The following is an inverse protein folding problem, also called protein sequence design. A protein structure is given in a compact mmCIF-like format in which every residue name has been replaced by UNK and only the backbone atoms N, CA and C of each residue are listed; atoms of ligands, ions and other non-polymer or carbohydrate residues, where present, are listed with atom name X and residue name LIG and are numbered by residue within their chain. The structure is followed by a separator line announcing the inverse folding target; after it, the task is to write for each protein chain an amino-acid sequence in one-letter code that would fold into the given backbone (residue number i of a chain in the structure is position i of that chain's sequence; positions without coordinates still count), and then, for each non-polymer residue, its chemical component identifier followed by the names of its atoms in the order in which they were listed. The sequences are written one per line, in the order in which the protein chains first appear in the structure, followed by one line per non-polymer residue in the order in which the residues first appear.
data_IF_792120658619
#
_entry.id   IF_792120658619
#
_cell.length_a   1.000
_cell.length_b   1.000
_cell.length_c   1.000
_cell.angle_alpha   90.00
_cell.angle_beta   90.00
_cell.angle_gamma   90.00
#
_symmetry.space_group_name_H-M   'P 1'
#
loop_
_entity.id
_entity.type
_entity.pdbx_description
1 polymer ?
2 non-polymer ?
3 non-polymer ?
4 water ?
#
# COMPACT_ATOMS: atom_id res chain seq x y z
N UNK A 21 -13.40 24.54 -12.61
CA UNK A 21 -14.06 24.34 -11.31
C UNK A 21 -13.11 24.41 -10.10
N UNK A 22 -13.62 24.87 -8.96
CA UNK A 22 -12.83 25.00 -7.75
C UNK A 22 -13.54 24.35 -6.55
N UNK A 23 -12.88 24.35 -5.40
CA UNK A 23 -13.42 23.85 -4.14
C UNK A 23 -12.79 24.55 -2.95
N UNK A 24 -13.51 24.56 -1.83
CA UNK A 24 -13.06 25.19 -0.60
C UNK A 24 -12.94 24.16 0.50
N UNK A 25 -11.86 24.28 1.27
CA UNK A 25 -11.57 23.41 2.42
C UNK A 25 -11.07 24.34 3.50
N UNK A 26 -11.80 24.36 4.61
CA UNK A 26 -11.51 25.17 5.80
C UNK A 26 -11.18 26.65 5.46
N UNK A 27 -11.97 27.24 4.56
CA UNK A 27 -11.81 28.63 4.13
C UNK A 27 -10.90 28.83 2.94
N UNK A 28 -9.92 27.91 2.77
CA UNK A 28 -8.93 27.93 1.69
C UNK A 28 -9.53 27.41 0.39
N UNK A 29 -9.30 28.16 -0.71
CA UNK A 29 -9.77 27.83 -2.06
C UNK A 29 -8.65 27.12 -2.85
N UNK A 30 -9.07 26.10 -3.62
CA UNK A 30 -8.20 25.26 -4.43
C UNK A 30 -8.80 25.11 -5.79
N UNK A 31 -7.98 25.32 -6.81
CA UNK A 31 -8.39 25.20 -8.20
C UNK A 31 -8.14 23.78 -8.64
N UNK A 32 -9.12 23.13 -9.32
CA UNK A 32 -8.98 21.74 -9.78
C UNK A 32 -8.22 21.72 -11.07
N UNK A 33 -7.08 21.00 -11.08
CA UNK A 33 -6.28 20.90 -12.30
C UNK A 33 -6.74 19.70 -13.11
N UNK A 34 -7.06 18.59 -12.43
CA UNK A 34 -7.39 17.33 -13.09
C UNK A 34 -7.87 16.39 -12.02
N UNK A 35 -8.64 15.38 -12.41
CA UNK A 35 -9.08 14.37 -11.46
C UNK A 35 -8.14 13.17 -11.61
N UNK A 36 -7.36 12.91 -10.57
CA UNK A 36 -6.41 11.80 -10.55
C UNK A 36 -7.02 10.40 -10.53
N UNK A 37 -8.06 10.21 -9.72
CA UNK A 37 -8.68 8.91 -9.59
C UNK A 37 -10.10 8.87 -9.08
N UNK A 38 -10.72 7.71 -9.23
CA UNK A 38 -12.11 7.45 -8.81
C UNK A 38 -12.22 6.05 -8.21
N UNK A 39 -13.23 5.85 -7.40
CA UNK A 39 -13.48 4.57 -6.75
C UNK A 39 -14.58 4.73 -5.74
N UNK A 40 -15.68 4.03 -6.00
CA UNK A 40 -16.88 4.04 -5.17
C UNK A 40 -17.52 5.41 -5.15
N UNK A 41 -17.57 6.01 -3.97
CA UNK A 41 -18.14 7.35 -3.79
C UNK A 41 -17.00 8.37 -3.65
N UNK A 42 -15.76 7.92 -3.96
CA UNK A 42 -14.55 8.73 -3.86
C UNK A 42 -13.96 9.14 -5.19
N UNK A 43 -13.34 10.33 -5.19
CA UNK A 43 -12.63 10.97 -6.29
C UNK A 43 -11.42 11.67 -5.68
N UNK A 44 -10.27 11.61 -6.36
CA UNK A 44 -9.03 12.28 -5.95
C UNK A 44 -8.77 13.30 -7.04
N UNK A 45 -8.47 14.53 -6.64
CA UNK A 45 -8.21 15.60 -7.59
C UNK A 45 -6.86 16.25 -7.38
N UNK A 46 -6.22 16.63 -8.46
CA UNK A 46 -4.95 17.31 -8.41
C UNK A 46 -5.40 18.76 -8.33
N UNK A 47 -4.92 19.49 -7.33
CA UNK A 47 -5.35 20.87 -7.13
C UNK A 47 -4.24 21.84 -6.79
N UNK A 48 -4.52 23.13 -6.97
CA UNK A 48 -3.59 24.20 -6.66
C UNK A 48 -4.19 25.13 -5.65
N UNK A 49 -3.36 25.57 -4.70
CA UNK A 49 -3.71 26.58 -3.70
C UNK A 49 -3.45 27.98 -4.30
N UNK A 50 -3.85 29.03 -3.58
CA UNK A 50 -3.68 30.43 -4.02
C UNK A 50 -2.24 30.79 -4.38
N UNK A 51 -1.24 30.12 -3.77
CA UNK A 51 0.20 30.36 -4.04
C UNK A 51 0.75 29.46 -5.16
N UNK A 52 -0.16 28.76 -5.87
CA UNK A 52 0.10 27.87 -7.00
C UNK A 52 0.91 26.62 -6.58
N UNK A 53 0.66 26.11 -5.35
CA UNK A 53 1.25 24.90 -4.76
C UNK A 53 0.31 23.71 -5.00
N UNK A 54 0.87 22.56 -5.41
CA UNK A 54 0.10 21.37 -5.75
C UNK A 54 -0.25 20.51 -4.53
N UNK A 55 -1.48 20.02 -4.54
CA UNK A 55 -2.01 19.13 -3.52
C UNK A 55 -2.91 18.15 -4.22
N UNK A 56 -3.26 17.11 -3.49
CA UNK A 56 -4.19 16.11 -3.96
C UNK A 56 -5.32 16.21 -2.95
N UNK A 57 -6.55 16.37 -3.41
CA UNK A 57 -7.66 16.46 -2.49
C UNK A 57 -8.57 15.27 -2.70
N UNK A 58 -8.88 14.55 -1.63
CA UNK A 58 -9.75 13.41 -1.76
C UNK A 58 -11.14 13.82 -1.34
N UNK A 59 -12.08 13.61 -2.24
CA UNK A 59 -13.48 13.93 -2.04
C UNK A 59 -14.27 12.61 -1.84
N UNK A 60 -15.02 12.53 -0.74
CA UNK A 60 -15.86 11.38 -0.45
C UNK A 60 -17.30 11.88 -0.33
N UNK A 61 -18.23 11.31 -1.12
CA UNK A 61 -19.62 11.70 -1.04
C UNK A 61 -20.30 10.79 -0.03
N UNK A 62 -20.74 11.37 1.11
CA UNK A 62 -21.36 10.58 2.18
C UNK A 62 -22.89 10.52 2.07
N UNK A 63 -23.46 11.08 0.97
CA UNK A 63 -24.93 11.12 0.76
C UNK A 63 -25.58 9.71 0.69
N UNK A 64 -24.82 8.66 0.33
CA UNK A 64 -25.38 7.29 0.30
C UNK A 64 -24.70 6.35 1.31
N UNK A 65 -23.83 6.90 2.18
CA UNK A 65 -23.05 6.15 3.16
C UNK A 65 -23.82 5.70 4.40
N UNK A 66 -23.61 4.43 4.76
CA UNK A 66 -24.21 3.78 5.94
C UNK A 66 -23.26 3.94 7.12
N UNK A 67 -23.70 3.55 8.33
CA UNK A 67 -22.86 3.68 9.53
C UNK A 67 -21.60 2.78 9.49
N UNK A 68 -21.59 1.69 8.68
CA UNK A 68 -20.41 0.84 8.55
C UNK A 68 -19.35 1.55 7.72
N UNK A 69 -19.74 2.17 6.59
CA UNK A 69 -18.87 2.92 5.68
C UNK A 69 -18.33 4.19 6.35
N UNK A 70 -19.17 4.88 7.15
CA UNK A 70 -18.81 6.11 7.87
C UNK A 70 -17.71 5.86 8.85
N UNK A 71 -17.83 4.77 9.63
CA UNK A 71 -16.87 4.37 10.64
C UNK A 71 -15.52 3.96 10.09
N UNK A 72 -15.49 3.41 8.85
CA UNK A 72 -14.27 3.00 8.12
C UNK A 72 -13.46 4.24 7.78
N UNK A 73 -14.13 5.27 7.25
CA UNK A 73 -13.57 6.57 6.87
C UNK A 73 -13.04 7.34 8.05
N UNK A 74 -13.79 7.37 9.17
CA UNK A 74 -13.42 8.04 10.41
C UNK A 74 -12.18 7.40 11.00
N UNK A 75 -12.08 6.07 10.85
CA UNK A 75 -10.96 5.32 11.41
C UNK A 75 -9.68 5.58 10.64
N UNK A 76 -9.77 5.56 9.30
CA UNK A 76 -8.67 5.84 8.39
C UNK A 76 -8.14 7.29 8.54
N UNK A 77 -9.03 8.29 8.69
CA UNK A 77 -8.65 9.71 8.87
C UNK A 77 -7.86 9.88 10.17
N UNK A 78 -8.40 9.35 11.27
CA UNK A 78 -7.76 9.38 12.59
C UNK A 78 -6.35 8.81 12.57
N UNK A 79 -6.15 7.64 11.91
CA UNK A 79 -4.85 6.99 11.86
C UNK A 79 -3.86 7.76 11.00
N UNK A 80 -4.31 8.28 9.87
CA UNK A 80 -3.47 9.10 9.02
C UNK A 80 -3.04 10.36 9.80
N UNK A 81 -3.96 10.92 10.57
CA UNK A 81 -3.66 12.10 11.41
C UNK A 81 -2.67 11.83 12.56
N UNK A 82 -2.87 10.73 13.27
CA UNK A 82 -2.01 10.28 14.37
C UNK A 82 -0.55 10.01 13.89
N UNK A 83 -0.41 9.24 12.82
CA UNK A 83 0.86 8.81 12.23
C UNK A 83 1.68 9.85 11.51
N UNK A 84 1.12 11.02 11.18
CA UNK A 84 1.80 12.13 10.48
C UNK A 84 3.17 12.41 11.09
N UNK A 85 3.19 12.70 12.39
CA UNK A 85 4.40 13.00 13.13
C UNK A 85 5.40 11.84 13.20
N UNK A 86 4.89 10.63 13.36
CA UNK A 86 5.75 9.46 13.49
C UNK A 86 6.64 9.11 12.30
N UNK A 87 6.12 9.21 11.08
CA UNK A 87 6.93 8.89 9.91
C UNK A 87 6.63 9.72 8.68
N UNK A 88 7.66 9.97 7.87
CA UNK A 88 7.47 10.72 6.63
C UNK A 88 7.16 9.75 5.48
N UNK A 89 6.98 8.47 5.81
CA UNK A 89 6.67 7.44 4.85
C UNK A 89 5.16 7.25 4.77
N UNK A 90 4.45 8.08 5.50
CA UNK A 90 3.00 8.07 5.54
C UNK A 90 2.63 9.31 4.73
N UNK A 91 1.71 9.17 3.81
CA UNK A 91 1.33 10.30 2.98
C UNK A 91 0.84 11.43 3.87
N UNK A 92 1.29 12.64 3.57
CA UNK A 92 0.91 13.82 4.34
C UNK A 92 -0.56 14.19 4.19
N UNK A 93 -1.15 14.57 5.32
CA UNK A 93 -2.53 15.03 5.40
C UNK A 93 -2.42 16.39 6.08
N UNK A 94 -2.58 17.46 5.29
CA UNK A 94 -2.44 18.83 5.75
C UNK A 94 -3.69 19.39 6.33
N UNK A 95 -4.83 19.00 5.81
CA UNK A 95 -6.12 19.49 6.28
C UNK A 95 -7.22 18.57 5.85
N UNK A 96 -8.36 18.69 6.50
CA UNK A 96 -9.55 17.94 6.15
C UNK A 96 -10.79 18.65 6.66
N UNK A 97 -11.89 18.50 5.94
CA UNK A 97 -13.20 19.04 6.28
C UNK A 97 -14.20 17.87 6.20
N UNK A 98 -15.02 17.67 7.23
CA UNK A 98 -15.99 16.56 7.28
C UNK A 98 -17.35 17.07 7.70
N UNK A 99 -18.38 16.74 6.93
CA UNK A 99 -19.77 17.05 7.26
C UNK A 99 -20.60 15.77 7.08
N UNK A 100 -21.91 15.88 7.18
CA UNK A 100 -22.83 14.77 6.98
C UNK A 100 -22.90 14.32 5.55
N UNK A 101 -22.68 15.25 4.61
CA UNK A 101 -22.80 15.00 3.16
C UNK A 101 -21.45 14.68 2.47
N UNK A 102 -20.33 15.12 3.04
CA UNK A 102 -19.03 14.90 2.38
C UNK A 102 -17.79 14.95 3.26
N UNK A 103 -16.70 14.46 2.69
CA UNK A 103 -15.39 14.49 3.32
C UNK A 103 -14.36 15.09 2.36
N UNK A 104 -13.56 16.04 2.85
CA UNK A 104 -12.51 16.65 2.05
C UNK A 104 -11.20 16.42 2.77
N UNK A 105 -10.19 15.92 2.06
CA UNK A 105 -8.88 15.68 2.65
C UNK A 105 -7.84 16.30 1.75
N UNK A 106 -7.13 17.30 2.27
CA UNK A 106 -6.05 17.99 1.61
C UNK A 106 -4.77 17.23 1.93
N UNK A 107 -4.24 16.54 0.91
CA UNK A 107 -3.05 15.69 1.02
C UNK A 107 -1.97 16.10 0.04
N UNK A 108 -0.73 15.60 0.24
CA UNK A 108 0.36 15.85 -0.71
C UNK A 108 0.06 15.09 -2.01
N UNK A 109 0.53 15.64 -3.11
CA UNK A 109 0.31 15.08 -4.41
C UNK A 109 1.55 14.31 -4.81
N UNK A 110 1.36 13.05 -5.14
CA UNK A 110 2.43 12.19 -5.62
C UNK A 110 2.43 12.16 -7.13
N UNK A 111 3.49 11.61 -7.70
CA UNK A 111 3.67 11.53 -9.14
C UNK A 111 2.83 10.43 -9.75
N UNK A 112 2.76 9.26 -9.07
CA UNK A 112 2.07 8.08 -9.58
C UNK A 112 1.98 7.04 -8.48
N UNK A 113 0.97 6.18 -8.54
CA UNK A 113 0.86 5.09 -7.59
C UNK A 113 1.82 3.99 -8.04
N UNK A 114 2.21 3.12 -7.11
CA UNK A 114 3.15 2.05 -7.43
C UNK A 114 2.64 1.04 -8.45
N UNK A 115 1.36 0.68 -8.35
CA UNK A 115 0.77 -0.32 -9.28
C UNK A 115 0.88 0.14 -10.71
N UNK A 116 0.48 1.40 -10.99
CA UNK A 116 0.56 2.02 -12.32
C UNK A 116 1.99 2.10 -12.75
N UNK A 117 2.90 2.45 -11.83
CA UNK A 117 4.33 2.52 -12.12
C UNK A 117 4.88 1.14 -12.51
N UNK A 118 4.52 0.07 -11.76
CA UNK A 118 4.99 -1.30 -12.03
C UNK A 118 4.58 -1.82 -13.39
N UNK A 119 3.34 -1.52 -13.81
CA UNK A 119 2.81 -1.91 -15.13
C UNK A 119 3.58 -1.23 -16.29
N UNK A 120 4.04 0.03 -16.08
CA UNK A 120 4.75 0.84 -17.09
C UNK A 120 6.24 0.50 -17.21
N UNK A 121 6.85 -0.08 -16.16
CA UNK A 121 8.27 -0.39 -16.13
C UNK A 121 8.64 -1.72 -16.82
N UNK A 122 9.51 -1.64 -17.85
CA UNK A 122 10.00 -2.79 -18.61
C UNK A 122 11.03 -3.58 -17.79
N UNK A 123 11.71 -2.89 -16.84
CA UNK A 123 12.73 -3.41 -15.92
C UNK A 123 12.90 -2.41 -14.76
N UNK A 124 13.08 -2.92 -13.53
CA UNK A 124 13.27 -2.08 -12.34
C UNK A 124 14.77 -2.10 -11.96
N UNK A 125 15.32 -0.90 -11.74
CA UNK A 125 16.71 -0.76 -11.35
C UNK A 125 16.89 -1.40 -9.98
N UNK A 126 18.01 -2.08 -9.76
CA UNK A 126 18.24 -2.75 -8.48
C UNK A 126 18.28 -1.75 -7.32
N UNK A 127 18.88 -0.59 -7.55
CA UNK A 127 18.97 0.45 -6.55
C UNK A 127 17.60 1.02 -6.19
N UNK A 128 16.77 1.25 -7.20
CA UNK A 128 15.43 1.78 -7.00
C UNK A 128 14.60 0.81 -6.18
N UNK A 129 14.75 -0.47 -6.52
CA UNK A 129 14.08 -1.60 -5.88
C UNK A 129 14.34 -1.63 -4.36
N UNK A 130 15.61 -1.53 -3.95
CA UNK A 130 16.06 -1.54 -2.56
C UNK A 130 15.58 -0.32 -1.79
N UNK A 131 15.65 0.87 -2.41
CA UNK A 131 15.25 2.12 -1.81
C UNK A 131 13.72 2.08 -1.51
N UNK A 132 12.91 1.61 -2.48
CA UNK A 132 11.47 1.48 -2.36
C UNK A 132 11.09 0.51 -1.28
N UNK A 133 11.81 -0.62 -1.22
CA UNK A 133 11.64 -1.66 -0.21
C UNK A 133 11.84 -1.07 1.17
N UNK A 134 12.90 -0.31 1.36
CA UNK A 134 13.15 0.31 2.64
C UNK A 134 12.00 1.22 3.02
N UNK A 135 11.48 1.97 2.04
CA UNK A 135 10.36 2.86 2.29
C UNK A 135 9.12 2.07 2.71
N UNK A 136 8.86 0.96 2.03
CA UNK A 136 7.70 0.13 2.35
C UNK A 136 7.80 -0.44 3.76
N UNK A 137 8.97 -0.95 4.11
CA UNK A 137 9.25 -1.49 5.44
C UNK A 137 9.08 -0.44 6.53
N UNK A 138 9.63 0.76 6.33
CA UNK A 138 9.48 1.83 7.30
C UNK A 138 8.03 2.27 7.46
N UNK A 139 7.30 2.40 6.34
CA UNK A 139 5.88 2.78 6.38
C UNK A 139 5.02 1.74 7.14
N UNK A 140 5.12 0.48 6.74
CA UNK A 140 4.39 -0.61 7.37
C UNK A 140 4.79 -0.82 8.83
N UNK A 141 6.07 -0.67 9.12
CA UNK A 141 6.55 -0.85 10.48
C UNK A 141 5.90 0.16 11.41
N UNK A 142 5.77 1.40 10.93
CA UNK A 142 5.16 2.46 11.71
C UNK A 142 3.71 2.18 12.08
N UNK A 143 2.95 1.64 11.14
CA UNK A 143 1.55 1.32 11.38
C UNK A 143 1.47 0.20 12.42
N UNK A 144 2.40 -0.73 12.34
CA UNK A 144 2.47 -1.87 13.25
C UNK A 144 2.71 -1.41 14.69
N UNK A 145 3.51 -0.38 14.84
CA UNK A 145 3.84 0.14 16.16
C UNK A 145 2.58 0.59 16.91
N UNK A 146 1.62 1.13 16.19
CA UNK A 146 0.37 1.60 16.79
C UNK A 146 -0.71 0.52 16.93
N UNK A 147 -0.38 -0.69 16.50
CA UNK A 147 -1.28 -1.85 16.54
C UNK A 147 -2.17 -2.03 15.33
N UNK A 148 -1.76 -1.49 14.20
CA UNK A 148 -2.53 -1.61 12.99
C UNK A 148 -1.94 -2.64 12.03
N UNK A 149 -2.75 -3.59 11.61
CA UNK A 149 -2.30 -4.59 10.66
C UNK A 149 -3.12 -4.29 9.41
N UNK A 150 -2.46 -3.94 8.31
CA UNK A 150 -3.21 -3.61 7.11
C UNK A 150 -4.00 -4.80 6.60
N UNK A 151 -3.31 -5.93 6.45
CA UNK A 151 -3.91 -7.18 6.03
C UNK A 151 -4.31 -7.20 4.54
N UNK A 152 -4.14 -6.08 3.87
CA UNK A 152 -4.51 -5.99 2.46
C UNK A 152 -3.48 -5.25 1.60
N UNK A 153 -2.21 -5.37 1.96
CA UNK A 153 -1.18 -4.67 1.21
C UNK A 153 -1.08 -5.12 -0.24
N UNK A 154 -0.91 -4.13 -1.11
CA UNK A 154 -0.77 -4.34 -2.54
C UNK A 154 -0.09 -3.10 -3.10
N UNK A 155 0.49 -3.12 -4.32
CA UNK A 155 1.19 -1.93 -4.82
C UNK A 155 0.39 -0.63 -4.86
N UNK A 156 -0.92 -0.71 -5.11
CA UNK A 156 -1.82 0.45 -5.17
C UNK A 156 -1.90 1.22 -3.83
N UNK A 157 -1.48 0.60 -2.71
CA UNK A 157 -1.50 1.27 -1.40
C UNK A 157 -0.34 2.24 -1.25
N UNK A 158 0.60 2.23 -2.21
CA UNK A 158 1.80 3.05 -2.16
C UNK A 158 1.84 4.12 -3.22
N UNK A 159 2.28 5.31 -2.84
CA UNK A 159 2.45 6.40 -3.79
C UNK A 159 3.91 6.85 -3.90
N UNK A 160 4.36 7.17 -5.11
CA UNK A 160 5.71 7.66 -5.36
C UNK A 160 5.68 9.19 -5.25
N UNK A 161 6.32 9.75 -4.22
CA UNK A 161 6.38 11.20 -4.00
C UNK A 161 7.85 11.58 -3.98
N UNK A 162 8.34 12.17 -5.06
CA UNK A 162 9.73 12.60 -5.22
C UNK A 162 10.76 11.45 -4.99
N UNK A 163 10.56 10.33 -5.71
CA UNK A 163 11.42 9.14 -5.63
C UNK A 163 11.42 8.44 -4.28
N UNK A 164 10.35 8.64 -3.50
CA UNK A 164 10.19 8.07 -2.17
C UNK A 164 8.78 7.46 -2.09
N UNK A 165 8.67 6.16 -1.75
CA UNK A 165 7.34 5.56 -1.62
C UNK A 165 6.71 5.98 -0.29
N UNK A 166 5.38 6.15 -0.28
CA UNK A 166 4.62 6.52 0.94
C UNK A 166 3.35 5.67 1.00
N UNK A 167 2.90 5.30 2.19
CA UNK A 167 1.66 4.55 2.35
C UNK A 167 0.44 5.50 2.28
N UNK A 168 -0.50 5.20 1.37
CA UNK A 168 -1.70 5.99 1.12
C UNK A 168 -2.81 5.66 2.13
N UNK A 169 -3.05 4.37 2.39
CA UNK A 169 -4.19 3.94 3.18
C UNK A 169 -3.95 2.67 3.95
N UNK A 170 -4.95 2.30 4.78
CA UNK A 170 -4.93 1.12 5.64
C UNK A 170 -5.95 0.04 5.17
N UNK A 171 -6.32 0.13 3.89
CA UNK A 171 -7.21 -0.77 3.14
C UNK A 171 -8.60 -0.96 3.69
N UNK A 172 -9.13 0.05 4.45
CA UNK A 172 -10.44 0.01 5.13
C UNK A 172 -11.51 0.78 4.36
N UNK A 173 -11.31 2.09 4.22
CA UNK A 173 -12.21 3.05 3.62
C UNK A 173 -12.67 2.75 2.18
N UNK A 174 -11.74 2.63 1.21
CA UNK A 174 -12.08 2.36 -0.22
C UNK A 174 -10.89 2.17 -1.14
N UNK A 175 -11.11 1.45 -2.28
CA UNK A 175 -10.06 1.25 -3.28
C UNK A 175 -10.32 2.12 -4.49
N UNK A 176 -9.24 2.67 -5.03
CA UNK A 176 -9.33 3.58 -6.17
C UNK A 176 -8.51 3.17 -7.37
N UNK A 177 -8.98 3.60 -8.53
CA UNK A 177 -8.34 3.33 -9.80
C UNK A 177 -8.03 4.64 -10.51
N UNK A 178 -6.94 4.69 -11.26
CA UNK A 178 -6.59 5.92 -11.98
C UNK A 178 -7.59 6.24 -13.08
N UNK A 179 -7.89 7.53 -13.27
CA UNK A 179 -8.82 7.95 -14.32
C UNK A 179 -8.09 8.19 -15.64
N UNK A 189 -12.42 -4.87 -9.83
CA UNK A 189 -11.14 -5.57 -9.91
C UNK A 189 -10.38 -5.45 -8.60
N UNK A 190 -10.33 -6.57 -7.88
CA UNK A 190 -9.62 -6.71 -6.61
C UNK A 190 -8.84 -8.00 -6.62
N UNK A 191 -7.50 -7.90 -6.68
CA UNK A 191 -6.59 -9.04 -6.74
C UNK A 191 -6.44 -9.79 -5.41
N UNK A 192 -6.14 -11.08 -5.50
CA UNK A 192 -5.93 -11.99 -4.38
C UNK A 192 -4.46 -12.50 -4.35
N UNK A 193 -3.65 -11.99 -5.28
CA UNK A 193 -2.26 -12.38 -5.50
C UNK A 193 -1.27 -12.08 -4.35
N UNK A 194 -1.69 -11.25 -3.39
CA UNK A 194 -0.89 -10.80 -2.26
C UNK A 194 -1.43 -11.31 -0.91
N UNK A 195 -2.53 -12.10 -0.91
CA UNK A 195 -3.21 -12.60 0.28
C UNK A 195 -2.36 -13.61 1.09
N UNK A 196 -2.16 -13.39 2.41
CA UNK A 196 -1.37 -14.35 3.19
C UNK A 196 -2.10 -15.64 3.54
N UNK A 197 -1.38 -16.79 3.61
CA UNK A 197 -2.05 -18.07 3.92
C UNK A 197 -2.96 -18.07 5.15
N UNK A 198 -2.52 -17.47 6.27
CA UNK A 198 -3.28 -17.39 7.53
C UNK A 198 -4.71 -16.82 7.40
N UNK A 199 -4.92 -15.94 6.40
CA UNK A 199 -6.21 -15.31 6.13
C UNK A 199 -7.20 -16.33 5.57
N UNK A 200 -6.75 -17.14 4.60
CA UNK A 200 -7.50 -18.19 3.91
C UNK A 200 -7.72 -19.38 4.86
N UNK A 201 -6.73 -19.70 5.67
CA UNK A 201 -6.86 -20.83 6.60
C UNK A 201 -8.04 -20.65 7.54
N UNK A 202 -8.15 -19.50 8.18
CA UNK A 202 -9.26 -19.26 9.10
C UNK A 202 -10.51 -18.77 8.37
N UNK A 203 -11.14 -19.66 7.61
CA UNK A 203 -12.34 -19.32 6.87
C UNK A 203 -13.44 -20.34 7.13
N UNK A 214 -8.28 -15.06 15.85
CA UNK A 214 -7.72 -14.84 14.50
C UNK A 214 -6.22 -15.21 14.38
N UNK A 215 -5.76 -15.41 13.13
CA UNK A 215 -4.37 -15.74 12.81
C UNK A 215 -3.65 -14.57 12.07
N UNK A 216 -4.39 -13.47 11.78
CA UNK A 216 -3.88 -12.25 11.13
C UNK A 216 -3.00 -11.52 12.16
N UNK A 217 -1.74 -11.28 11.79
CA UNK A 217 -0.77 -10.63 12.66
C UNK A 217 0.11 -9.68 11.82
N UNK A 218 1.04 -8.87 12.43
CA UNK A 218 1.97 -8.07 11.61
C UNK A 218 2.75 -8.90 10.58
N UNK A 219 2.92 -10.22 10.84
CA UNK A 219 3.60 -11.16 9.93
C UNK A 219 2.81 -11.33 8.60
N UNK A 220 1.45 -11.17 8.63
CA UNK A 220 0.59 -11.27 7.45
C UNK A 220 1.00 -10.19 6.40
N UNK A 221 1.36 -8.99 6.89
CA UNK A 221 1.81 -7.89 6.06
C UNK A 221 3.17 -8.19 5.42
N UNK A 222 4.02 -8.97 6.12
CA UNK A 222 5.35 -9.41 5.65
C UNK A 222 5.18 -10.24 4.38
N UNK A 223 4.22 -11.18 4.38
CA UNK A 223 3.91 -12.01 3.22
C UNK A 223 3.54 -11.10 2.03
N UNK A 224 2.55 -10.19 2.20
CA UNK A 224 2.09 -9.26 1.16
C UNK A 224 3.23 -8.36 0.63
N UNK A 225 4.10 -7.81 1.53
CA UNK A 225 5.28 -7.00 1.13
C UNK A 225 6.27 -7.86 0.37
N UNK A 226 6.37 -9.12 0.80
CA UNK A 226 7.19 -10.14 0.16
C UNK A 226 6.75 -10.37 -1.27
N UNK A 227 5.42 -10.41 -1.52
CA UNK A 227 4.84 -10.59 -2.85
C UNK A 227 5.10 -9.38 -3.75
N UNK A 228 5.11 -8.16 -3.18
CA UNK A 228 5.41 -6.94 -3.94
C UNK A 228 6.87 -6.95 -4.34
N UNK A 229 7.76 -7.37 -3.41
CA UNK A 229 9.20 -7.44 -3.71
C UNK A 229 9.49 -8.53 -4.72
N UNK A 230 8.78 -9.66 -4.63
CA UNK A 230 8.88 -10.80 -5.55
C UNK A 230 8.54 -10.33 -6.95
N UNK A 231 7.42 -9.63 -7.11
CA UNK A 231 6.98 -9.05 -8.37
C UNK A 231 8.07 -8.08 -8.90
N UNK A 232 8.64 -7.20 -8.06
CA UNK A 232 9.70 -6.28 -8.50
C UNK A 232 11.00 -6.98 -8.87
N UNK A 233 11.15 -8.25 -8.45
CA UNK A 233 12.33 -9.07 -8.71
C UNK A 233 12.12 -10.01 -9.92
N UNK A 234 11.02 -10.80 -9.95
CA UNK A 234 10.76 -11.77 -11.02
C UNK A 234 9.73 -11.36 -12.06
N UNK A 235 9.13 -10.19 -11.90
CA UNK A 235 8.15 -9.69 -12.84
C UNK A 235 6.76 -10.26 -12.66
N UNK A 236 6.58 -11.09 -11.63
CA UNK A 236 5.28 -11.66 -11.36
C UNK A 236 5.10 -12.07 -9.90
N UNK A 237 3.85 -12.16 -9.45
CA UNK A 237 3.53 -12.56 -8.09
C UNK A 237 3.80 -14.04 -7.94
N UNK A 238 4.09 -14.50 -6.72
CA UNK A 238 4.41 -15.94 -6.56
C UNK A 238 3.39 -16.95 -7.12
N UNK A 239 2.11 -16.55 -7.30
CA UNK A 239 1.04 -17.45 -7.77
C UNK A 239 0.23 -16.92 -8.98
N UNK A 240 0.75 -15.89 -9.69
CA UNK A 240 0.09 -15.26 -10.84
C UNK A 240 -0.34 -16.26 -11.93
N UNK A 241 0.45 -17.30 -12.11
CA UNK A 241 0.23 -18.34 -13.12
C UNK A 241 -1.08 -19.13 -13.01
N UNK A 242 -1.57 -19.41 -11.81
CA UNK A 242 -2.80 -20.18 -11.68
C UNK A 242 -4.04 -19.31 -11.88
N UNK A 243 -4.77 -19.57 -12.96
CA UNK A 243 -5.98 -18.82 -13.31
C UNK A 243 -7.21 -18.97 -12.42
N UNK A 244 -7.53 -20.20 -12.03
CA UNK A 244 -8.69 -20.47 -11.18
C UNK A 244 -8.37 -19.96 -9.78
N UNK A 245 -9.12 -18.94 -9.34
CA UNK A 245 -8.96 -18.28 -8.04
C UNK A 245 -9.04 -19.21 -6.85
N UNK A 246 -9.84 -20.29 -6.97
CA UNK A 246 -10.00 -21.30 -5.92
C UNK A 246 -8.74 -22.18 -5.85
N UNK A 247 -8.17 -22.52 -7.02
CA UNK A 247 -6.92 -23.27 -7.11
C UNK A 247 -5.79 -22.38 -6.56
N UNK A 248 -5.82 -21.08 -6.96
CA UNK A 248 -4.86 -20.06 -6.52
C UNK A 248 -4.86 -19.99 -4.99
N UNK A 249 -6.04 -19.86 -4.36
CA UNK A 249 -6.17 -19.82 -2.91
C UNK A 249 -5.66 -21.12 -2.25
N UNK A 250 -5.92 -22.28 -2.90
CA UNK A 250 -5.47 -23.60 -2.44
C UNK A 250 -3.96 -23.76 -2.50
N UNK A 251 -3.30 -23.12 -3.50
CA UNK A 251 -1.85 -23.16 -3.66
C UNK A 251 -1.12 -22.29 -2.62
N UNK A 252 -1.73 -21.16 -2.22
CA UNK A 252 -1.16 -20.23 -1.23
C UNK A 252 -1.07 -20.92 0.15
N UNK A 253 -2.04 -21.76 0.48
CA UNK A 253 -2.14 -22.43 1.78
C UNK A 253 -1.52 -23.82 1.81
N UNK A 254 -1.03 -24.31 0.65
CA UNK A 254 -0.44 -25.64 0.54
C UNK A 254 1.08 -25.62 0.71
N UNK A 255 1.63 -26.23 1.79
CA UNK A 255 3.09 -26.29 1.93
C UNK A 255 3.73 -27.09 0.80
N UNK A 256 3.01 -28.13 0.27
CA UNK A 256 3.42 -29.02 -0.83
C UNK A 256 3.62 -28.27 -2.14
N UNK A 257 2.93 -27.15 -2.30
CA UNK A 257 3.09 -26.35 -3.48
C UNK A 257 4.31 -25.52 -3.14
N UNK A 258 5.34 -25.65 -3.97
CA UNK A 258 6.60 -24.95 -3.75
C UNK A 258 6.72 -23.71 -4.63
N UNK A 259 7.00 -22.55 -3.98
CA UNK A 259 7.23 -21.28 -4.68
C UNK A 259 8.65 -21.35 -5.33
N UNK A 260 8.75 -20.98 -6.63
CA UNK A 260 10.03 -20.99 -7.34
C UNK A 260 10.84 -19.74 -7.05
N UNK A 261 12.13 -19.90 -6.73
CA UNK A 261 13.03 -18.77 -6.49
C UNK A 261 14.26 -18.85 -7.41
N UNK A 262 14.11 -18.49 -8.73
CA UNK A 262 15.26 -18.54 -9.64
C UNK A 262 16.48 -17.74 -9.14
N UNK A 263 17.67 -18.24 -9.42
CA UNK A 263 18.91 -17.60 -9.01
C UNK A 263 19.07 -16.22 -9.64
N UNK A 264 19.61 -15.29 -8.86
CA UNK A 264 19.82 -13.89 -9.26
C UNK A 264 21.19 -13.36 -8.74
N UNK A 265 21.76 -12.25 -9.32
CA UNK A 265 23.05 -11.73 -8.80
C UNK A 265 23.00 -11.24 -7.34
N UNK A 266 21.82 -10.82 -6.87
CA UNK A 266 21.65 -10.36 -5.50
C UNK A 266 21.19 -11.55 -4.65
N UNK A 267 22.16 -12.26 -4.05
CA UNK A 267 21.89 -13.42 -3.20
C UNK A 267 21.05 -13.01 -1.95
N UNK A 268 21.31 -11.80 -1.43
CA UNK A 268 20.57 -11.28 -0.29
C UNK A 268 19.08 -11.10 -0.62
N UNK A 269 18.79 -10.55 -1.80
CA UNK A 269 17.42 -10.37 -2.29
C UNK A 269 16.68 -11.70 -2.31
N UNK A 270 17.32 -12.74 -2.84
CA UNK A 270 16.81 -14.11 -2.90
C UNK A 270 16.49 -14.62 -1.49
N UNK A 271 17.41 -14.36 -0.51
CA UNK A 271 17.20 -14.73 0.88
C UNK A 271 15.99 -14.00 1.43
N UNK A 272 15.92 -12.65 1.30
CA UNK A 272 14.79 -11.79 1.75
C UNK A 272 13.46 -12.40 1.32
N UNK A 273 13.34 -12.68 0.02
CA UNK A 273 12.16 -13.26 -0.59
C UNK A 273 11.71 -14.54 0.11
N UNK A 274 12.60 -15.51 0.22
CA UNK A 274 12.38 -16.80 0.86
C UNK A 274 11.99 -16.69 2.34
N UNK A 275 12.52 -15.67 3.04
CA UNK A 275 12.23 -15.44 4.46
C UNK A 275 10.83 -14.83 4.65
N UNK A 276 10.40 -14.04 3.65
CA UNK A 276 9.11 -13.35 3.57
C UNK A 276 8.00 -14.32 3.23
N UNK A 277 8.29 -15.27 2.32
CA UNK A 277 7.26 -16.16 1.80
C UNK A 277 7.22 -17.54 2.45
N UNK A 278 7.44 -17.59 3.77
CA UNK A 278 7.30 -18.78 4.59
C UNK A 278 5.79 -18.85 4.95
N UNK A 279 5.11 -19.97 4.65
CA UNK A 279 3.68 -20.14 4.90
C UNK A 279 3.32 -20.15 6.40
N UNK A 280 4.25 -20.58 7.27
CA UNK A 280 4.05 -20.58 8.72
C UNK A 280 4.43 -19.16 9.18
N UNK A 281 3.46 -18.36 9.68
CA UNK A 281 3.80 -17.00 10.11
C UNK A 281 4.82 -16.96 11.24
N UNK A 282 4.78 -17.99 12.11
CA UNK A 282 5.70 -18.17 13.25
C UNK A 282 7.13 -18.35 12.75
N UNK A 283 7.29 -18.96 11.55
CA UNK A 283 8.61 -19.17 10.95
C UNK A 283 9.01 -18.00 10.01
N UNK A 284 8.03 -17.18 9.58
CA UNK A 284 8.23 -16.00 8.71
C UNK A 284 8.99 -14.94 9.47
N UNK A 285 9.84 -14.18 8.77
CA UNK A 285 10.63 -13.08 9.30
C UNK A 285 9.72 -11.89 9.68
N UNK A 286 10.21 -11.02 10.56
CA UNK A 286 9.49 -9.85 11.03
C UNK A 286 10.06 -8.58 10.43
N UNK A 287 9.28 -7.51 10.42
CA UNK A 287 9.72 -6.24 9.86
C UNK A 287 10.94 -5.67 10.58
N UNK A 288 10.98 -5.75 11.91
CA UNK A 288 12.13 -5.22 12.64
C UNK A 288 13.39 -5.97 12.23
N UNK A 289 13.26 -7.27 12.06
CA UNK A 289 14.36 -8.12 11.62
C UNK A 289 14.76 -7.79 10.18
N UNK A 290 13.76 -7.52 9.35
CA UNK A 290 14.00 -7.17 7.95
C UNK A 290 14.82 -5.90 7.85
N UNK A 291 14.56 -4.96 8.74
CA UNK A 291 15.27 -3.69 8.76
C UNK A 291 16.72 -3.80 9.17
N UNK A 292 17.12 -4.95 9.68
CA UNK A 292 18.51 -5.24 10.08
C UNK A 292 19.16 -6.21 9.08
N UNK A 293 18.46 -6.56 8.00
CA UNK A 293 18.94 -7.48 6.98
C UNK A 293 20.02 -6.89 6.04
N UNK A 294 20.89 -7.74 5.51
CA UNK A 294 21.93 -7.25 4.62
C UNK A 294 21.35 -6.60 3.37
N UNK A 295 20.25 -7.13 2.85
CA UNK A 295 19.71 -6.60 1.62
C UNK A 295 19.35 -5.13 1.68
N UNK A 296 18.75 -4.69 2.78
CA UNK A 296 18.40 -3.28 2.89
C UNK A 296 19.46 -2.42 3.58
N UNK A 297 20.43 -3.05 4.23
CA UNK A 297 21.48 -2.30 4.93
C UNK A 297 22.82 -2.24 4.19
N UNK A 298 23.04 -3.19 3.29
CA UNK A 298 24.30 -3.30 2.53
C UNK A 298 24.02 -3.20 1.02
N UNK A 299 24.67 -2.22 0.36
CA UNK A 299 24.53 -1.98 -1.06
C UNK A 299 25.65 -2.61 -1.91
N UNK A 300 25.30 -3.05 -3.16
CA UNK A 300 26.16 -3.67 -4.18
C UNK A 300 26.83 -4.95 -3.69
#
# INVERSE_FOLDING_TARGET
MHHHHHHSSGVDLGTENLYFQSMSVKGRIYSILKQIGSGGSSKVFQVLNEKKQIYAIKYVNLEEADNQTLDSYRNEIAYLNKLQQHSDKIIRLYDYEITDQYIYMVMECGNIDLNSWLKKKKSIDPWERKSYWKNMLEAVHTIHQHGIVHSDLKPANFLIVDGMLKLIDFGIANQMQPDTTSVVKDSQVGTVNYMPPEAIKDMSSSRENGKSKSKISPKSDVWSLGCILYYMTYGKTPFQQIINQISKLHAIIDPNHEIEFPDIPEKDLQDVLKCCLKRDPKQRISIPELLAHPYVQIQTHPVNQMAKGTTEE
#
